data_IF_836642446757
#
_entry.id   IF_836642446757
#
_cell.length_a   1.000
_cell.length_b   1.000
_cell.length_c   1.000
_cell.angle_alpha   90.00
_cell.angle_beta   90.00
_cell.angle_gamma   90.00
#
_symmetry.space_group_name_H-M   'P 1'
#
loop_
_entity.id
_entity.type
_entity.pdbx_description
1 polymer ?
#
# COMPACT_ATOMS: atom_id res chain seq x y z
N UNK A 1 12.55 0.50 28.67
CA UNK A 1 10.94 0.64 29.06
C UNK A 1 10.51 1.81 28.57
N UNK A 2 10.30 2.01 27.87
CA UNK A 2 10.23 3.42 26.65
C UNK A 2 8.82 2.77 25.66
N UNK A 3 8.50 1.80 25.22
CA UNK A 3 7.79 1.65 24.02
C UNK A 3 6.43 1.42 24.39
N UNK A 4 6.12 1.61 25.66
CA UNK A 4 4.29 1.40 26.47
C UNK A 4 3.36 2.50 26.11
N UNK A 5 4.35 3.75 25.60
CA UNK A 5 3.33 4.85 26.01
C UNK A 5 2.32 5.52 25.13
N UNK A 6 2.13 4.48 23.97
CA UNK A 6 1.08 3.93 23.53
C UNK A 6 0.03 3.38 23.06
N UNK A 7 0.35 2.34 23.86
CA UNK A 7 -0.62 1.14 24.07
C UNK A 7 -1.39 0.79 25.54
N UNK A 8 -0.84 1.87 26.66
CA UNK A 8 -1.39 2.46 27.74
C UNK A 8 -2.34 3.24 27.87
N UNK A 9 -2.81 3.73 27.25
CA UNK A 9 -4.01 4.30 26.36
C UNK A 9 -5.07 4.56 26.74
N UNK A 10 -5.95 5.22 26.99
CA UNK A 10 -7.29 4.86 27.24
C UNK A 10 -8.00 3.97 26.22
N UNK A 11 -7.71 4.71 24.72
CA UNK A 11 -7.95 4.07 23.46
C UNK A 11 -8.10 2.38 23.58
N UNK A 12 -6.48 2.09 23.85
CA UNK A 12 -6.03 0.42 24.02
C UNK A 12 -6.87 -0.07 25.17
N UNK A 13 -7.16 0.44 26.46
CA UNK A 13 -8.48 -0.19 27.14
C UNK A 13 -9.44 -0.58 27.05
N UNK A 14 -9.86 0.41 26.34
CA UNK A 14 -11.55 0.44 25.48
C UNK A 14 -11.38 -0.88 24.51
N UNK A 15 -10.81 -0.99 23.72
CA UNK A 15 -10.67 -1.66 22.13
C UNK A 15 -10.28 -3.32 23.38
N UNK A 16 -9.88 -3.10 24.12
CA UNK A 16 -9.67 -4.75 24.50
C UNK A 16 -10.63 -5.13 26.12
N UNK A 17 -11.61 -3.94 26.15
CA UNK A 17 -12.43 -4.57 27.44
C UNK A 17 -13.65 -3.62 26.16
N UNK A 18 -14.43 -5.43 26.55
CA UNK A 18 -15.96 -5.21 25.98
C UNK A 18 -17.22 -4.62 26.70
N UNK A 19 -16.68 -4.45 28.14
CA UNK A 19 -17.96 -4.28 28.90
C UNK A 19 -18.46 -2.48 29.17
N UNK A 20 -17.42 -1.77 28.73
CA UNK A 20 -17.90 -0.17 28.83
C UNK A 20 -16.97 0.16 27.58
N UNK A 21 -18.10 0.96 26.51
CA UNK A 21 -17.31 1.53 25.54
C UNK A 21 -17.86 3.36 25.49
N UNK A 22 -18.35 3.99 26.50
CA UNK A 22 -18.63 5.05 26.79
C UNK A 22 -17.56 5.97 26.74
N UNK A 23 -17.24 6.63 25.69
CA UNK A 23 -16.38 7.13 25.17
C UNK A 23 -15.17 6.57 23.75
N UNK A 24 -15.07 5.71 23.41
CA UNK A 24 -14.46 5.67 22.48
C UNK A 24 -13.94 6.43 21.49
N UNK A 25 -14.74 7.40 20.77
CA UNK A 25 -14.85 8.78 20.30
C UNK A 25 -13.69 9.24 20.53
N UNK A 26 -13.54 9.86 22.12
CA UNK A 26 -13.24 10.72 23.02
C UNK A 26 -11.58 10.40 22.98
N UNK A 27 -11.71 9.05 23.40
CA UNK A 27 -10.34 8.30 23.72
C UNK A 27 -9.30 7.98 22.27
N UNK A 28 -10.09 8.01 21.05
CA UNK A 28 -9.61 7.84 20.08
C UNK A 28 -8.71 9.10 19.35
N UNK A 29 -9.45 10.01 19.88
CA UNK A 29 -8.92 11.96 19.48
C UNK A 29 -8.00 12.03 20.27
N UNK A 30 -7.94 11.85 21.91
CA UNK A 30 -6.96 11.84 22.37
C UNK A 30 -5.66 10.70 22.09
N UNK A 31 -5.64 9.54 21.46
CA UNK A 31 -4.71 8.87 21.22
C UNK A 31 -4.09 9.17 19.95
N UNK A 32 -4.89 9.82 19.12
CA UNK A 32 -4.17 10.28 17.49
C UNK A 32 -3.45 11.76 18.32
N UNK A 33 -3.80 12.39 19.33
CA UNK A 33 -3.04 13.75 19.38
C UNK A 33 -1.66 13.15 20.26
N UNK A 34 -2.06 12.60 21.09
CA UNK A 34 -0.64 11.46 21.80
C UNK A 34 0.31 11.32 20.64
N UNK A 35 -0.27 10.60 19.81
CA UNK A 35 0.48 10.09 18.43
C UNK A 35 1.18 11.22 17.64
N UNK A 36 0.42 12.35 17.64
CA UNK A 36 1.28 13.61 16.81
C UNK A 36 2.54 13.95 17.89
N UNK A 37 1.83 14.58 19.17
CA UNK A 37 3.13 14.50 20.11
C UNK A 37 4.20 13.97 20.27
N UNK A 38 3.73 12.75 20.30
CA UNK A 38 5.32 11.61 20.14
C UNK A 38 6.01 12.08 18.82
N UNK A 39 5.61 12.23 17.44
CA UNK A 39 6.19 12.67 16.32
C UNK A 39 7.11 14.26 16.34
N UNK A 40 6.58 14.84 16.86
CA UNK A 40 6.44 16.48 17.33
C UNK A 40 7.79 16.01 18.10
N UNK A 41 8.64 15.03 19.08
CA UNK A 41 9.86 15.38 20.18
C UNK A 41 10.96 14.82 18.72
N UNK A 42 12.50 15.98 19.21
CA UNK A 42 13.45 15.37 17.94
C UNK A 42 13.66 14.07 17.74
N UNK A 43 14.44 14.25 17.04
CA UNK A 43 14.46 12.42 16.42
C UNK A 43 15.92 12.04 17.27
N UNK A 44 16.04 12.56 17.96
CA UNK A 44 17.96 12.14 18.92
C UNK A 44 17.52 10.58 19.44
N UNK A 45 16.51 9.68 19.18
CA UNK A 45 16.40 8.63 20.10
C UNK A 45 15.72 7.42 19.29
N UNK A 46 14.91 7.49 18.40
CA UNK A 46 14.58 6.68 17.58
C UNK A 46 13.05 6.00 18.21
N UNK A 47 12.83 7.07 19.07
CA UNK A 47 11.53 6.63 20.59
C UNK A 47 10.09 6.51 19.79
N UNK A 48 9.97 7.63 18.21
CA UNK A 48 8.49 7.68 18.38
C UNK A 48 8.54 6.48 17.31
N UNK A 49 9.43 5.47 16.74
CA UNK A 49 9.20 4.86 15.56
C UNK A 49 9.22 3.30 16.35
N UNK A 50 9.86 3.50 17.02
CA UNK A 50 9.35 1.72 18.20
C UNK A 50 7.78 2.08 18.51
N UNK A 51 7.88 3.30 19.28
CA UNK A 51 6.26 3.33 20.37
C UNK A 51 5.24 3.09 19.01
N UNK A 52 5.22 3.71 17.67
CA UNK A 52 4.30 3.47 16.72
C UNK A 52 4.43 2.14 15.69
N UNK A 53 5.35 1.62 15.92
CA UNK A 53 5.84 -0.21 15.28
C UNK A 53 5.31 -1.17 16.23
N UNK A 54 4.76 -0.60 17.69
CA UNK A 54 4.59 -1.53 18.58
C UNK A 54 3.26 -1.57 18.75
N UNK A 55 2.77 0.09 18.70
CA UNK A 55 1.09 0.24 18.55
C UNK A 55 0.04 -0.28 17.61
N UNK A 56 1.14 -0.62 15.95
CA UNK A 56 0.65 -0.88 14.88
C UNK A 56 0.32 -2.88 15.42
N UNK A 57 1.31 -2.64 15.65
CA UNK A 57 1.34 -4.78 15.78
C UNK A 57 0.49 -5.19 17.26
N UNK A 58 -0.20 -3.95 17.83
CA UNK A 58 -1.29 -4.78 18.77
C UNK A 58 -2.60 -4.14 18.06
N UNK A 59 -2.57 -3.17 17.21
CA UNK A 59 -3.86 -2.60 16.72
C UNK A 59 -4.41 -4.06 15.54
N UNK A 60 -3.06 -4.59 15.02
CA UNK A 60 -3.33 -5.37 13.88
C UNK A 60 -3.87 -6.72 14.55
N UNK A 61 -3.52 -7.21 15.67
CA UNK A 61 -3.61 -8.39 16.48
C UNK A 61 -5.42 -7.65 17.05
N UNK A 62 -5.82 -6.73 17.28
CA UNK A 62 -7.34 -6.01 17.52
C UNK A 62 -8.30 -6.69 16.47
N UNK A 63 -7.44 -6.25 15.61
CA UNK A 63 -8.30 -6.22 13.46
C UNK A 63 -8.14 -8.08 13.65
N UNK A 64 -7.52 -8.58 14.14
CA UNK A 64 -7.27 -10.07 13.76
C UNK A 64 -8.04 -10.87 14.63
N UNK A 65 -8.36 -10.40 15.29
CA UNK A 65 -9.08 -11.05 16.41
C UNK A 65 -10.89 -10.71 16.59
N UNK A 66 -11.02 -9.53 16.03
CA UNK A 66 -12.36 -8.25 15.25
C UNK A 66 -13.06 -9.00 14.05
N UNK A 67 -12.35 -9.55 13.37
CA UNK A 67 -12.87 -9.88 12.28
C UNK A 67 -13.97 -11.17 12.78
N UNK A 68 -14.42 -11.41 13.98
CA UNK A 68 -15.72 -12.26 13.95
C UNK A 68 -16.38 -11.67 14.71
N UNK A 69 -16.76 -10.57 15.20
CA UNK A 69 -17.83 -9.88 15.78
C UNK A 69 -18.61 -8.94 14.94
N UNK A 70 -19.58 -8.53 15.25
CA UNK A 70 -20.56 -7.51 14.75
C UNK A 70 -20.67 -5.83 14.77
N UNK A 71 -19.71 -5.61 15.89
CA UNK A 71 -19.50 -4.34 16.36
C UNK A 71 -18.93 -3.20 15.27
N UNK A 72 -19.49 -2.68 14.73
CA UNK A 72 -19.25 -1.60 13.21
C UNK A 72 -18.37 -0.50 14.10
N UNK A 73 -19.07 0.03 14.87
CA UNK A 73 -18.60 1.23 15.66
C UNK A 73 -16.78 1.06 16.13
N UNK A 74 -16.51 -0.05 16.89
CA UNK A 74 -15.27 -0.68 17.38
C UNK A 74 -14.60 -1.28 16.44
N UNK A 75 -14.70 -1.55 15.39
CA UNK A 75 -13.94 -1.94 14.47
C UNK A 75 -14.15 -0.53 13.59
N UNK A 76 -14.86 0.31 13.23
CA UNK A 76 -14.06 1.52 12.62
C UNK A 76 -13.21 2.35 13.29
N UNK A 77 -13.03 2.58 14.59
CA UNK A 77 -12.32 2.83 15.37
C UNK A 77 -10.65 2.50 15.48
N UNK A 78 -10.66 1.06 15.52
CA UNK A 78 -9.45 0.47 15.42
C UNK A 78 -8.77 0.61 14.19
N UNK A 79 -9.41 0.32 13.27
CA UNK A 79 -9.64 0.39 11.35
C UNK A 79 -9.02 2.27 11.20
N UNK A 80 -8.96 3.10 11.79
CA UNK A 80 -8.82 4.32 11.41
C UNK A 80 -7.48 4.68 12.45
N UNK A 81 -7.63 4.30 13.47
CA UNK A 81 -6.40 4.57 14.51
C UNK A 81 -5.12 3.49 13.85
N UNK A 82 -5.38 2.33 13.19
CA UNK A 82 -4.33 1.21 12.14
C UNK A 82 -3.57 2.24 10.89
N UNK A 83 -4.69 2.98 10.37
CA UNK A 83 -4.52 3.65 9.45
C UNK A 83 -3.36 4.76 9.59
N UNK A 84 -4.02 5.45 10.91
CA UNK A 84 -3.30 7.06 11.52
C UNK A 84 -2.42 6.36 11.80
N UNK A 85 -1.49 5.15 12.43
CA UNK A 85 -0.37 4.95 13.34
C UNK A 85 0.41 4.99 11.96
N UNK A 86 -0.24 3.79 10.74
CA UNK A 86 0.89 3.62 9.33
C UNK A 86 1.47 4.74 9.07
N UNK A 87 0.62 6.10 8.62
CA UNK A 87 0.59 6.87 7.82
C UNK A 87 1.94 7.88 8.43
N UNK A 88 1.64 7.89 10.08
CA UNK A 88 2.82 8.58 10.84
C UNK A 88 4.12 7.74 10.61
N UNK A 89 4.05 6.19 10.77
CA UNK A 89 5.26 5.54 10.55
C UNK A 89 6.06 6.08 9.20
N UNK A 90 4.97 6.27 8.24
CA UNK A 90 5.64 6.71 6.96
C UNK A 90 5.97 8.10 6.93
N UNK A 91 4.81 8.74 7.27
CA UNK A 91 5.51 10.28 7.48
C UNK A 91 7.44 10.42 8.50
N UNK A 92 7.34 9.65 8.95
CA UNK A 92 9.13 9.56 10.38
C UNK A 92 9.81 8.68 9.33
N UNK A 93 9.35 7.77 8.58
CA UNK A 93 10.20 7.17 7.11
C UNK A 93 10.74 8.06 6.26
N UNK A 94 9.70 9.03 5.64
CA UNK A 94 10.17 10.00 5.25
C UNK A 94 11.20 10.94 5.93
N UNK A 95 11.27 11.33 6.81
CA UNK A 95 12.32 11.95 7.56
C UNK A 95 13.59 11.33 8.14
N UNK A 96 13.79 10.08 8.41
CA UNK A 96 14.55 9.62 8.81
C UNK A 96 15.43 8.76 7.40
N UNK A 97 15.09 8.76 6.40
CA UNK A 97 15.03 8.51 5.28
C UNK A 97 14.79 9.38 4.18
N UNK A 98 15.71 10.82 3.68
CA UNK A 98 14.93 11.10 2.77
C UNK A 98 14.91 10.30 1.37
N UNK A 99 13.83 9.77 1.27
CA UNK A 99 13.23 9.70 -0.19
C UNK A 99 13.89 10.87 -1.12
N UNK A 100 14.46 10.71 -2.00
CA UNK A 100 14.91 11.55 -2.62
C UNK A 100 14.11 12.65 -3.26
N UNK A 101 14.18 14.33 -2.81
CA UNK A 101 13.10 14.69 -2.61
C UNK A 101 12.14 14.78 -3.89
N UNK A 102 11.19 15.15 -3.90
CA UNK A 102 10.22 15.06 -5.32
C UNK A 102 9.96 16.46 -6.04
N UNK A 103 11.24 17.59 -5.57
CA UNK A 103 11.13 18.74 -5.82
C UNK A 103 12.65 18.67 -6.50
N UNK A 104 13.27 17.93 -7.20
CA UNK A 104 14.32 18.31 -8.37
C UNK A 104 14.27 17.21 -9.97
N UNK A 105 13.36 17.08 -9.82
CA UNK A 105 13.31 17.22 -11.61
C UNK A 105 12.24 18.03 -12.44
N UNK A 106 13.13 19.38 -11.99
CA UNK A 106 13.16 20.45 -12.84
C UNK A 106 14.48 19.97 -13.81
N UNK A 107 14.16 19.49 -15.21
CA UNK A 107 15.23 18.57 -16.39
C UNK A 107 16.55 19.41 -15.89
N UNK A 108 17.48 18.71 -15.76
CA UNK A 108 19.01 18.85 -16.03
C UNK A 108 19.49 17.09 -16.28
N UNK A 109 20.09 16.95 -16.97
CA UNK A 109 20.90 15.50 -16.93
C UNK A 109 21.91 15.74 -15.74
N UNK A 110 22.21 14.63 -14.94
CA UNK A 110 23.74 13.91 -14.52
C UNK A 110 23.34 13.53 -13.47
N UNK A 111 23.90 12.27 -13.59
CA UNK A 111 24.65 11.77 -12.21
C UNK A 111 24.04 10.60 -11.15
N UNK A 112 23.09 9.86 -11.69
CA UNK A 112 22.94 8.39 -10.54
C UNK A 112 23.91 7.85 -11.45
N UNK A 113 24.52 6.72 -10.64
CA UNK A 113 25.59 5.64 -11.65
C UNK A 113 24.66 4.85 -12.07
N UNK A 114 24.70 4.59 -13.83
CA UNK A 114 24.07 3.80 -14.28
C UNK A 114 23.66 2.19 -13.49
N UNK A 115 22.20 1.95 -13.43
CA UNK A 115 22.41 0.39 -13.71
C UNK A 115 22.64 0.38 -15.15
N UNK A 116 23.90 -0.26 -15.68
CA UNK A 116 24.38 -0.44 -17.19
C UNK A 116 23.34 -1.45 -17.71
N UNK A 117 22.24 -2.15 -17.01
CA UNK A 117 21.20 -2.75 -17.37
C UNK A 117 20.54 -1.59 -18.46
N UNK A 118 19.81 -1.97 -19.47
CA UNK A 118 19.37 -0.84 -19.77
C UNK A 118 17.32 -0.84 -19.58
N UNK A 119 16.90 0.32 -19.23
CA UNK A 119 15.61 0.33 -18.82
C UNK A 119 14.59 -1.06 -19.62
N UNK A 120 14.20 -2.03 -18.17
CA UNK A 120 12.83 -2.97 -19.00
C UNK A 120 11.94 -2.47 -19.74
N UNK A 121 12.04 -2.64 -21.21
CA UNK A 121 10.84 -1.88 -22.30
C UNK A 121 9.29 -2.70 -21.88
N UNK A 122 8.15 -1.72 -21.93
CA UNK A 122 7.10 -2.29 -21.86
C UNK A 122 6.52 -2.81 -23.59
N UNK A 123 6.03 -3.60 -23.78
CA UNK A 123 5.98 -4.19 -25.19
C UNK A 123 4.47 -4.30 -25.61
N UNK A 124 3.81 -4.69 -24.31
CA UNK A 124 2.45 -4.70 -24.40
C UNK A 124 1.48 -3.45 -25.27
N UNK A 125 0.36 -3.52 -25.71
CA UNK A 125 -0.07 -2.02 -26.07
C UNK A 125 -0.26 -1.37 -24.52
N UNK A 126 -1.13 -0.49 -24.88
CA UNK A 126 -1.61 1.32 -24.26
C UNK A 126 -2.49 0.30 -23.39
N UNK A 127 -3.87 -0.26 -23.93
CA UNK A 127 -4.71 -0.89 -23.07
C UNK A 127 -4.45 -1.92 -22.15
N UNK A 128 -3.51 -2.90 -22.90
CA UNK A 128 -2.89 -3.69 -21.69
C UNK A 128 -2.37 -3.42 -20.13
N UNK A 129 -1.75 -2.34 -20.79
CA UNK A 129 -1.06 -1.69 -19.45
C UNK A 129 -1.62 -0.62 -18.76
N UNK A 130 -2.81 -0.15 -19.00
CA UNK A 130 -3.92 0.10 -18.34
C UNK A 130 -4.90 -0.16 -17.73
N UNK A 131 -5.12 -1.61 -18.28
CA UNK A 131 -5.60 -2.61 -17.63
C UNK A 131 -5.07 -3.42 -16.51
N UNK A 132 -3.75 -3.73 -16.51
CA UNK A 132 -3.08 -3.84 -15.25
C UNK A 132 -3.12 -2.93 -14.30
N UNK A 133 -3.06 -1.81 -14.76
CA UNK A 133 -2.68 -0.56 -13.55
C UNK A 133 -3.78 -0.26 -13.21
N UNK A 134 -5.42 -0.31 -13.35
CA UNK A 134 -6.43 -0.26 -13.33
C UNK A 134 -6.47 -1.45 -12.04
N UNK A 135 -6.16 -2.56 -12.32
CA UNK A 135 -6.50 -3.86 -11.90
C UNK A 135 -5.52 -4.12 -10.75
N UNK A 136 -4.20 -3.73 -10.52
CA UNK A 136 -3.33 -3.06 -9.50
C UNK A 136 -4.33 -1.95 -8.24
N UNK A 137 -4.96 -0.92 -9.24
CA UNK A 137 -5.43 -0.04 -8.08
C UNK A 137 -6.75 -0.35 -8.10
N UNK A 138 -7.35 -1.10 -8.41
CA UNK A 138 -8.55 -1.90 -7.78
C UNK A 138 -8.38 -2.84 -6.38
N UNK A 139 -7.06 -4.10 -6.70
CA UNK A 139 -7.09 -5.02 -5.75
C UNK A 139 -6.43 -4.19 -4.82
N UNK A 140 -5.64 -2.93 -5.00
CA UNK A 140 -5.17 -1.86 -3.71
C UNK A 140 -4.21 -3.17 -2.84
N UNK A 141 -3.53 -3.88 -3.58
CA UNK A 141 -2.59 -4.40 -3.23
C UNK A 141 -0.77 -3.92 -2.88
N UNK A 142 -1.03 -2.90 -3.16
CA UNK A 142 0.47 -1.76 -3.77
C UNK A 142 0.10 -1.18 -1.89
N UNK A 143 1.27 -0.83 -1.44
CA UNK A 143 1.12 -0.05 -0.16
C UNK A 143 0.26 0.02 1.06
N UNK A 144 -0.17 -1.48 0.89
CA UNK A 144 -1.54 -0.94 1.65
C UNK A 144 -2.61 -0.76 1.21
N UNK A 145 -3.06 -0.31 -0.35
CA UNK A 145 -4.24 0.41 -1.20
C UNK A 145 -3.95 1.55 -0.81
N UNK A 146 -2.80 2.44 -0.25
CA UNK A 146 -2.75 3.67 -0.41
C UNK A 146 -2.44 4.23 -1.92
N UNK A 147 -1.65 3.81 -2.75
CA UNK A 147 -0.77 3.99 -3.95
C UNK A 147 -2.25 4.14 -5.23
N UNK A 148 -2.85 5.52 -5.39
CA UNK A 148 -3.99 5.61 -6.29
C UNK A 148 -2.98 5.40 -8.26
N UNK A 149 -4.42 5.60 -8.73
CA UNK A 149 -4.04 5.02 -10.00
C UNK A 149 -3.15 5.78 -10.88
N UNK A 150 -2.90 7.81 -10.25
CA UNK A 150 -1.90 8.31 -10.76
C UNK A 150 -0.01 8.14 -10.30
N UNK A 151 -0.18 7.57 -9.56
CA UNK A 151 1.12 7.46 -8.77
C UNK A 151 0.92 6.21 -9.41
N UNK A 152 0.48 5.03 -9.64
CA UNK A 152 0.83 3.73 -10.32
C UNK A 152 1.27 4.42 -11.81
N UNK A 153 0.73 5.06 -12.29
CA UNK A 153 0.84 5.60 -13.96
C UNK A 153 2.37 5.98 -14.28
N UNK A 154 2.85 6.97 -12.91
CA UNK A 154 3.97 7.70 -12.74
C UNK A 154 5.43 6.31 -12.44
N UNK A 155 4.87 5.59 -11.75
CA UNK A 155 6.28 4.20 -11.18
C UNK A 155 5.85 3.87 -12.66
N UNK A 156 5.16 3.26 -13.06
CA UNK A 156 5.47 2.16 -14.21
C UNK A 156 6.03 2.50 -15.36
N UNK A 157 5.69 4.02 -15.85
CA UNK A 157 6.14 4.69 -16.87
C UNK A 157 7.54 5.12 -16.89
N UNK A 158 8.05 5.46 -15.74
CA UNK A 158 9.29 5.41 -15.04
C UNK A 158 9.89 3.96 -15.03
N UNK A 159 9.59 2.87 -14.55
CA UNK A 159 10.01 1.94 -14.73
C UNK A 159 10.18 1.33 -15.54
N UNK A 160 9.47 1.29 -17.05
CA UNK A 160 9.25 1.04 -18.35
C UNK A 160 9.92 1.98 -19.24
N UNK A 161 10.55 2.74 -18.68
CA UNK A 161 11.44 3.66 -19.21
C UNK A 161 10.72 4.75 -20.77
N UNK A 162 9.34 4.99 -20.39
CA UNK A 162 8.52 5.55 -21.10
C UNK A 162 7.30 6.46 -20.90
N UNK A 163 6.80 7.35 -21.71
CA UNK A 163 6.15 8.21 -21.06
C UNK A 163 4.38 8.01 -21.36
N UNK A 164 3.73 7.64 -20.73
CA UNK A 164 2.05 7.74 -20.54
C UNK A 164 1.58 8.76 -20.15
N UNK A 165 0.89 9.45 -21.19
CA UNK A 165 0.28 10.52 -20.81
C UNK A 165 -1.01 9.99 -19.97
N UNK A 166 -1.64 11.30 -19.16
CA UNK A 166 -2.88 11.38 -18.90
C UNK A 166 -3.83 11.13 -19.38
N UNK A 167 -4.00 11.40 -20.36
CA UNK A 167 -5.11 11.62 -21.37
C UNK A 167 -5.09 10.03 -22.13
N UNK A 168 -3.92 9.51 -22.19
CA UNK A 168 -3.65 8.22 -23.12
C UNK A 168 -4.44 7.40 -22.30
N UNK A 169 -3.92 7.42 -21.04
CA UNK A 169 -4.22 6.13 -19.73
C UNK A 169 -6.12 6.25 -19.61
N UNK A 170 -6.53 7.41 -19.45
CA UNK A 170 -7.87 7.74 -19.59
C UNK A 170 -8.72 7.35 -20.66
N UNK A 171 -8.27 7.59 -21.99
CA UNK A 171 -8.85 7.19 -23.27
C UNK A 171 -9.18 5.55 -23.70
N UNK A 172 -7.89 5.14 -22.88
CA UNK A 172 -7.15 3.68 -23.25
C UNK A 172 -8.35 3.03 -22.25
N UNK A 173 -8.83 3.43 -20.98
CA UNK A 173 -9.59 3.04 -19.67
C UNK A 173 -11.25 3.11 -20.41
N UNK A 174 -11.66 4.01 -21.01
CA UNK A 174 -12.81 4.41 -21.70
C UNK A 174 -12.79 3.55 -22.75
N UNK A 175 -11.69 3.05 -23.90
CA UNK A 175 -12.20 1.75 -24.35
C UNK A 175 -12.67 0.53 -23.95
N UNK A 176 -11.90 0.14 -22.66
CA UNK A 176 -11.87 -0.73 -22.29
C UNK A 176 -13.20 -0.73 -21.90
N UNK A 177 -13.85 -0.22 -21.22
CA UNK A 177 -14.80 0.08 -20.44
C UNK A 177 -16.25 -0.21 -21.43
N UNK A 178 -15.84 0.29 -23.04
CA UNK A 178 -16.84 -0.01 -23.82
C UNK A 178 -16.94 -1.34 -24.84
N UNK A 179 -16.11 -2.37 -24.63
CA UNK A 179 -15.49 -3.58 -25.26
C UNK A 179 -17.36 -4.28 -24.94
N UNK A 180 -17.90 -4.69 -25.55
CA UNK A 180 -18.89 -5.35 -25.78
C UNK A 180 -18.83 -7.25 -25.48
N UNK A 181 -17.51 -7.72 -25.17
CA UNK A 181 -17.41 -9.04 -24.88
C UNK A 181 -17.89 -9.25 -23.03
N UNK A 182 -18.15 -10.34 -23.12
CA UNK A 182 -18.60 -11.01 -21.89
C UNK A 182 -17.21 -10.72 -20.95
N UNK A 183 -16.03 -10.40 -20.90
CA UNK A 183 -14.90 -9.92 -20.20
C UNK A 183 -14.66 -8.62 -20.74
N UNK A 184 -14.64 -8.00 -19.98
CA UNK A 184 -13.73 -6.45 -20.84
C UNK A 184 -12.43 -6.40 -19.94
N UNK A 185 -11.46 -7.60 -19.18
CA UNK A 185 -10.39 -7.52 -19.14
C UNK A 185 -9.20 -8.34 -19.67
N UNK A 186 -9.32 -8.08 -21.61
CA UNK A 186 -8.16 -9.02 -22.13
C UNK A 186 -7.28 -9.01 -21.51
N UNK A 187 -6.54 -8.54 -21.09
CA UNK A 187 -4.87 -8.66 -20.48
C UNK A 187 -4.85 -9.40 -19.54
N UNK A 188 -5.82 -9.22 -18.48
CA UNK A 188 -5.72 -9.96 -17.15
C UNK A 188 -6.52 -11.70 -17.62
N UNK A 189 -7.10 -12.08 -18.62
CA UNK A 189 -7.82 -13.00 -19.15
C UNK A 189 -6.15 -14.22 -19.87
N UNK A 190 -5.92 -13.16 -20.77
CA UNK A 190 -4.95 -13.54 -21.35
C UNK A 190 -3.57 -14.19 -20.49
N UNK A 191 -3.14 -13.97 -19.68
CA UNK A 191 -2.20 -13.45 -18.68
C UNK A 191 -2.56 -14.48 -17.71
N UNK A 192 -3.76 -14.64 -17.13
CA UNK A 192 -4.21 -15.98 -16.20
C UNK A 192 -4.03 -17.13 -16.78
N UNK A 193 -4.83 -17.40 -18.20
CA UNK A 193 -4.89 -18.68 -19.22
C UNK A 193 -2.76 -18.82 -19.75
N UNK A 194 -2.37 -18.09 -20.04
CA UNK A 194 -1.02 -18.39 -19.85
C UNK A 194 0.28 -18.68 -19.57
N UNK A 195 -0.51 -18.03 -17.28
CA UNK A 195 0.13 -18.29 -16.35
C UNK A 195 -0.52 -19.80 -16.00
N UNK A 196 -1.29 -20.37 -16.13
CA UNK A 196 -1.71 -21.29 -15.75
C UNK A 196 -1.32 -22.59 -16.76
N UNK A 197 -1.21 -22.29 -17.94
CA UNK A 197 -0.82 -23.07 -19.24
C UNK A 197 0.76 -23.25 -18.62
N UNK A 198 1.67 -22.54 -18.48
CA UNK A 198 2.87 -22.79 -17.91
C UNK A 198 3.37 -23.52 -16.79
N UNK A 199 2.79 -23.42 -15.51
CA UNK A 199 2.77 -24.48 -14.22
C UNK A 199 2.53 -25.46 -14.55
N UNK A 200 1.35 -26.12 -15.38
CA UNK A 200 0.90 -27.00 -16.19
C UNK A 200 2.39 -27.64 -16.53
N UNK A 201 2.47 -27.14 -17.24
CA UNK A 201 4.32 -27.43 -17.93
C UNK A 201 5.51 -27.87 -17.29
N UNK A 202 5.43 -26.80 -16.04
CA UNK A 202 6.36 -27.18 -14.85
C UNK A 202 6.09 -28.45 -14.29
N UNK A 203 5.12 -28.28 -13.69
CA UNK A 203 4.79 -29.51 -12.97
C UNK A 203 5.02 -30.55 -13.62
N UNK A 204 4.61 -30.97 -14.80
CA UNK A 204 4.85 -31.68 -15.78
C UNK A 204 6.66 -32.52 -15.46
N UNK A 205 7.40 -31.43 -15.98
CA UNK A 205 8.45 -30.93 -15.63
C UNK A 205 9.27 -31.91 -14.47
N UNK A 206 8.52 -31.21 -13.25
CA UNK A 206 9.16 -31.59 -12.25
C UNK A 206 8.90 -32.67 -12.01
N UNK A 207 7.74 -33.56 -12.53
CA UNK A 207 7.29 -35.38 -12.14
C UNK A 207 8.38 -36.01 -13.58
N UNK A 208 8.29 -35.63 -14.34
CA UNK A 208 9.91 -36.21 -15.08
C UNK A 208 10.81 -36.30 -14.49
N UNK A 209 11.24 -35.67 -13.59
CA UNK A 209 12.89 -35.40 -13.23
C UNK A 209 12.85 -36.07 -12.04
N UNK A 210 11.62 -36.30 -11.05
CA UNK A 210 11.67 -37.14 -9.75
C UNK A 210 11.25 -39.01 -10.71
N UNK A 211 11.48 -39.63 -11.93
CA UNK A 211 10.62 -40.25 -11.80
C UNK A 211 12.44 -41.47 -12.76
#
# INVERSE_FOLDING_TARGET
MEHLTLTETEFFRLISNPDSRTGLRTAYDEFTQRVIQLCLIPPESGHPVHALSYAETELQYHEALQGRSHESELNLHVHKALAFVRKMLRFLAREYHPLPPSHMFTGEKTGAPPSDAPPICWTGSISDLVELLYGLDTLKCINGGETGIQELMVHFSRFFGMELKPSQCYNAYVDIRRRKNDSRTYFFDRASEKLNERIVKDDERERARKR
#
